data_IF_875504878472
#
_entry.id   IF_875504878472
#
_cell.length_a   1.000
_cell.length_b   1.000
_cell.length_c   1.000
_cell.angle_alpha   90.00
_cell.angle_beta   90.00
_cell.angle_gamma   90.00
#
_symmetry.space_group_name_H-M   'P 1'
#
loop_
_entity.id
_entity.type
_entity.pdbx_description
1 polymer ?
#
# COMPACT_ATOMS: atom_id res chain seq x y z
N UNK A 1 -11.01 -22.88 -1.82
CA UNK A 1 -10.35 -22.17 -1.91
C UNK A 1 -8.96 -22.10 -1.41
N UNK A 2 -8.04 -21.18 -1.88
CA UNK A 2 -6.90 -21.09 -2.94
C UNK A 2 -5.85 -21.56 -1.36
N UNK A 3 -4.89 -22.18 -1.12
CA UNK A 3 -4.06 -22.58 0.13
C UNK A 3 -2.72 -21.68 0.05
N UNK A 4 -2.43 -20.96 1.14
CA UNK A 4 -0.86 -20.43 1.15
C UNK A 4 -0.42 -20.33 1.99
N UNK A 5 1.13 -20.81 2.15
CA UNK A 5 1.78 -20.75 3.37
C UNK A 5 2.11 -19.29 3.32
N UNK A 6 2.57 -18.84 4.16
CA UNK A 6 3.37 -17.42 4.40
C UNK A 6 4.23 -17.88 5.45
N UNK A 7 5.64 -17.04 5.21
CA UNK A 7 6.93 -16.30 5.46
C UNK A 7 7.65 -15.30 5.66
N UNK A 8 8.05 -15.39 6.99
CA UNK A 8 9.01 -13.80 7.48
C UNK A 8 10.35 -14.10 7.57
N UNK A 9 11.53 -13.39 7.66
CA UNK A 9 12.50 -13.28 7.78
C UNK A 9 12.33 -12.15 8.61
N UNK A 10 12.60 -12.25 10.31
CA UNK A 10 12.67 -11.41 11.29
C UNK A 10 13.87 -10.98 11.06
N UNK A 11 14.90 -10.12 11.00
CA UNK A 11 15.98 -9.15 10.76
C UNK A 11 16.08 -8.75 12.42
N UNK A 12 15.12 -7.47 12.94
CA UNK A 12 15.34 -7.25 14.39
C UNK A 12 14.81 -8.21 15.45
N UNK A 13 15.85 -8.70 15.98
CA UNK A 13 16.05 -9.40 17.12
C UNK A 13 14.86 -9.01 18.12
N UNK A 14 14.88 -8.24 18.50
CA UNK A 14 13.93 -7.09 19.80
C UNK A 14 12.67 -7.23 19.32
N UNK A 15 12.06 -7.07 17.95
CA UNK A 15 10.51 -7.24 17.39
C UNK A 15 9.95 -8.12 17.86
N UNK A 16 9.36 -8.14 19.19
CA UNK A 16 8.76 -9.16 19.41
C UNK A 16 7.16 -9.12 19.09
N UNK A 17 6.40 -8.33 18.63
CA UNK A 17 5.36 -7.42 18.56
C UNK A 17 4.96 -7.38 17.04
N UNK A 18 6.03 -6.32 16.85
CA UNK A 18 4.88 -5.58 15.63
C UNK A 18 5.36 -6.61 14.04
N UNK A 19 6.26 -8.00 14.57
CA UNK A 19 6.38 -8.87 13.47
C UNK A 19 5.16 -9.89 13.37
N UNK A 20 4.36 -9.86 14.88
CA UNK A 20 3.01 -10.22 14.68
C UNK A 20 1.74 -9.71 14.01
N UNK A 21 2.04 -7.92 14.09
CA UNK A 21 1.15 -7.30 13.43
C UNK A 21 1.27 -7.18 11.60
N UNK A 22 2.41 -7.40 11.40
CA UNK A 22 2.71 -7.54 10.22
C UNK A 22 2.50 -8.38 9.28
N UNK A 23 2.80 -10.06 9.81
CA UNK A 23 2.13 -11.15 9.48
C UNK A 23 0.56 -11.39 9.28
N UNK A 24 -0.33 -10.62 10.20
CA UNK A 24 -1.63 -10.25 10.33
C UNK A 24 -2.45 -9.87 9.60
N UNK A 25 -1.38 -8.41 9.45
CA UNK A 25 -1.68 -7.69 7.74
C UNK A 25 -2.09 -8.62 6.34
N UNK A 26 -0.39 -9.43 6.85
CA UNK A 26 -0.06 -10.05 5.27
C UNK A 26 -1.28 -11.19 4.99
N UNK A 27 -1.80 -11.39 6.37
CA UNK A 27 -2.76 -12.72 6.06
C UNK A 27 -4.22 -11.65 5.86
N UNK A 28 -4.57 -10.70 6.30
CA UNK A 28 -5.37 -9.83 5.98
C UNK A 28 -6.14 -9.65 4.42
N UNK A 29 -4.60 -8.71 3.82
CA UNK A 29 -4.08 -9.15 2.39
C UNK A 29 -4.72 -10.43 1.52
N UNK A 30 -4.25 -11.39 1.76
CA UNK A 30 -3.98 -12.38 1.55
C UNK A 30 -6.17 -12.91 1.34
N UNK A 31 -6.70 -12.79 3.07
CA UNK A 31 -7.65 -13.59 2.95
C UNK A 31 -8.64 -12.64 2.13
N UNK A 32 -8.58 -11.00 1.35
CA UNK A 32 -8.87 -10.73 1.12
C UNK A 32 -9.11 -10.92 -0.50
N UNK A 33 -7.61 -11.43 -0.68
CA UNK A 33 -7.41 -12.45 -2.00
C UNK A 33 -8.55 -13.91 -2.49
N UNK A 34 -8.77 -14.09 -1.20
CA UNK A 34 -9.27 -15.23 -1.12
C UNK A 34 -8.57 -17.07 -1.24
N UNK A 35 -7.34 -16.36 -0.14
CA UNK A 35 -6.66 -17.64 0.35
C UNK A 35 -6.50 -17.68 1.64
N UNK A 36 -6.32 -18.88 1.76
CA UNK A 36 -6.89 -19.40 3.23
C UNK A 36 -5.01 -19.50 3.56
N UNK A 37 -4.56 -19.10 4.62
CA UNK A 37 -3.28 -19.51 5.24
C UNK A 37 -3.18 -20.89 6.13
N UNK A 38 -2.63 -21.58 5.22
CA UNK A 38 -2.39 -23.07 6.08
C UNK A 38 -0.83 -23.31 6.81
N UNK A 39 0.05 -22.84 7.24
CA UNK A 39 0.82 -22.82 7.85
C UNK A 39 1.74 -21.21 7.92
N UNK A 40 2.44 -20.99 8.81
CA UNK A 40 3.03 -19.93 8.86
C UNK A 40 5.05 -20.13 9.02
N UNK A 41 5.58 -19.55 8.78
CA UNK A 41 6.84 -19.85 8.47
C UNK A 41 7.79 -18.38 9.20
N UNK A 42 8.09 -18.82 10.40
CA UNK A 42 9.66 -17.10 10.94
C UNK A 42 10.74 -17.85 11.15
N UNK A 43 11.52 -16.77 10.41
CA UNK A 43 12.94 -17.31 10.92
C UNK A 43 13.48 -16.08 11.50
N UNK A 44 14.35 -15.99 12.41
CA UNK A 44 15.21 -14.67 13.38
C UNK A 44 16.50 -15.16 12.64
N UNK A 45 16.69 -14.21 12.29
CA UNK A 45 18.13 -13.80 11.87
C UNK A 45 18.44 -12.38 11.60
N UNK A 46 19.88 -12.02 11.81
CA UNK A 46 20.43 -11.02 12.01
C UNK A 46 20.28 -10.07 10.20
N UNK A 47 20.53 -10.89 9.64
CA UNK A 47 20.71 -10.57 7.72
C UNK A 47 19.68 -11.67 7.23
N UNK A 48 19.06 -11.23 6.25
CA UNK A 48 18.29 -12.42 5.14
C UNK A 48 19.53 -12.61 4.12
N UNK A 49 19.53 -14.52 3.99
CA UNK A 49 20.34 -15.01 2.83
C UNK A 49 19.97 -14.38 1.54
N UNK A 50 21.53 -14.12 1.19
CA UNK A 50 21.64 -13.48 -0.55
C UNK A 50 20.93 -14.38 -1.64
N UNK A 51 21.05 -15.75 -1.03
CA UNK A 51 20.36 -16.90 -2.34
C UNK A 51 18.86 -17.29 -2.23
N UNK A 52 18.53 -17.45 -0.68
CA UNK A 52 17.08 -18.14 -0.10
C UNK A 52 15.82 -16.78 0.72
N UNK A 53 16.74 -15.63 0.93
CA UNK A 53 15.82 -15.21 2.02
C UNK A 53 15.92 -15.73 3.58
N UNK A 54 15.53 -16.82 3.39
CA UNK A 54 16.00 -17.82 4.41
C UNK A 54 17.33 -18.42 4.71
N UNK A 55 17.47 -18.94 5.19
CA UNK A 55 19.20 -19.79 5.80
C UNK A 55 18.68 -21.14 4.98
N UNK A 56 20.00 -21.87 4.90
CA UNK A 56 19.77 -23.68 3.81
C UNK A 56 18.36 -24.48 4.79
N UNK A 57 19.27 -24.54 6.09
CA UNK A 57 18.30 -25.75 6.82
C UNK A 57 16.18 -25.41 7.04
N UNK A 58 16.33 -23.84 6.99
CA UNK A 58 14.89 -23.37 6.79
C UNK A 58 14.36 -23.53 5.50
N UNK A 59 14.98 -23.37 4.70
CA UNK A 59 14.79 -23.65 3.26
C UNK A 59 14.46 -25.28 3.24
N UNK A 60 14.93 -25.82 3.70
CA UNK A 60 14.53 -27.57 3.50
C UNK A 60 13.46 -27.77 4.55
N UNK A 61 13.34 -27.20 5.63
CA UNK A 61 12.24 -27.41 6.59
C UNK A 61 11.27 -27.07 5.75
N UNK A 62 10.70 -25.55 5.32
CA UNK A 62 9.68 -25.18 4.52
C UNK A 62 9.56 -25.97 3.40
N UNK A 63 10.46 -26.69 2.35
CA UNK A 63 10.77 -28.10 1.13
C UNK A 63 9.57 -28.96 1.78
N UNK A 64 9.87 -29.52 2.82
CA UNK A 64 9.07 -30.92 3.73
C UNK A 64 7.88 -30.36 4.07
N UNK A 65 7.30 -29.00 4.51
CA UNK A 65 5.89 -28.82 5.13
C UNK A 65 5.16 -28.55 3.54
N UNK A 66 5.99 -27.86 2.70
CA UNK A 66 5.47 -27.73 0.90
C UNK A 66 4.96 -28.86 0.53
N UNK A 67 6.12 -29.80 0.45
CA UNK A 67 5.58 -31.12 -0.06
C UNK A 67 4.10 -32.14 0.53
N UNK A 68 4.54 -31.85 2.17
CA UNK A 68 3.13 -32.45 3.00
C UNK A 68 2.17 -31.59 2.62
N UNK A 69 1.88 -30.37 2.82
CA UNK A 69 0.70 -29.68 2.39
C UNK A 69 0.24 -28.78 1.24
N UNK A 70 1.17 -29.02 0.11
CA UNK A 70 0.73 -29.08 -1.16
C UNK A 70 0.01 -27.48 -1.07
N UNK A 71 0.52 -26.29 -0.97
CA UNK A 71 -0.23 -25.00 -1.37
C UNK A 71 0.04 -24.52 -2.72
N UNK A 72 -0.99 -23.65 -2.71
CA UNK A 72 -0.66 -23.35 -4.34
C UNK A 72 -0.09 -22.16 -4.29
N UNK A 73 0.79 -21.04 -3.12
CA UNK A 73 1.21 -20.04 -3.23
C UNK A 73 2.21 -20.02 -2.02
N UNK A 74 3.51 -19.86 -1.71
CA UNK A 74 3.97 -19.19 -1.08
C UNK A 74 4.41 -18.05 -0.87
N UNK A 75 4.18 -17.22 0.16
CA UNK A 75 4.46 -15.58 0.07
C UNK A 75 5.39 -15.40 1.63
N UNK A 76 6.12 -14.88 1.02
CA UNK A 76 7.36 -14.04 1.93
C UNK A 76 6.63 -12.82 2.18
N UNK A 77 6.76 -12.10 3.95
CA UNK A 77 6.65 -10.92 4.35
C UNK A 77 7.49 -9.86 3.07
N UNK A 78 8.65 -10.25 3.36
CA UNK A 78 9.97 -9.63 3.11
C UNK A 78 10.17 -9.18 1.71
N UNK A 79 10.72 -8.65 1.20
CA UNK A 79 10.44 -8.26 -0.02
C UNK A 79 11.75 -9.10 -0.86
N UNK A 80 11.75 -9.59 -2.23
CA UNK A 80 12.31 -10.66 -2.28
C UNK A 80 13.12 -9.89 -3.73
N UNK A 81 14.27 -10.23 -4.07
CA UNK A 81 14.72 -10.18 -5.21
C UNK A 81 14.97 -11.39 -6.50
N UNK A 82 14.87 -10.95 -7.60
CA UNK A 82 14.43 -11.97 -8.65
C UNK A 82 15.60 -13.62 -8.48
N UNK A 83 16.92 -13.06 -7.73
CA UNK A 83 17.46 -14.01 -7.93
C UNK A 83 16.79 -14.83 -6.71
N UNK A 84 16.59 -14.72 -5.42
CA UNK A 84 15.99 -15.32 -3.97
C UNK A 84 14.53 -15.94 -4.74
N UNK A 85 14.08 -15.72 -5.41
CA UNK A 85 12.76 -16.10 -5.97
C UNK A 85 12.79 -17.08 -6.93
N UNK A 86 13.61 -17.14 -7.64
CA UNK A 86 14.30 -18.34 -8.89
C UNK A 86 14.75 -19.06 -7.60
N UNK A 87 15.33 -18.67 -7.15
CA UNK A 87 16.01 -20.21 -6.07
C UNK A 87 15.16 -20.63 -5.22
N UNK A 88 14.51 -20.09 -4.66
CA UNK A 88 13.46 -20.37 -3.69
C UNK A 88 12.15 -21.21 -4.79
N UNK A 89 11.85 -20.72 -5.32
CA UNK A 89 11.04 -21.79 -6.73
C UNK A 89 11.12 -22.73 -6.80
N UNK A 90 12.85 -23.17 -7.35
CA UNK A 90 13.66 -24.20 -7.76
C UNK A 90 13.80 -25.03 -6.82
N UNK A 91 14.00 -24.42 -5.45
CA UNK A 91 13.90 -25.13 -4.13
C UNK A 91 12.51 -26.08 -3.89
N UNK A 92 11.60 -25.18 -3.43
CA UNK A 92 10.34 -25.51 -2.65
C UNK A 92 9.67 -26.43 -4.23
N UNK A 93 9.41 -25.85 -5.37
CA UNK A 93 8.64 -26.71 -6.22
C UNK A 93 7.14 -25.86 -6.17
N UNK A 94 7.11 -25.01 -5.34
CA UNK A 94 5.92 -24.34 -5.60
C UNK A 94 5.66 -22.60 -6.14
N UNK A 95 5.34 -22.24 -6.43
CA UNK A 95 5.37 -20.58 -7.04
C UNK A 95 5.45 -19.79 -5.79
N UNK A 96 6.46 -18.36 -5.58
CA UNK A 96 6.52 -17.76 -4.63
C UNK A 96 6.32 -16.51 -5.16
N UNK A 97 5.98 -15.75 -3.68
CA UNK A 97 5.31 -14.22 -4.26
C UNK A 97 5.92 -13.27 -2.82
N UNK A 98 5.94 -12.16 -2.83
CA UNK A 98 6.22 -11.55 -1.72
C UNK A 98 5.19 -10.49 -1.74
N UNK A 99 5.43 -9.71 -0.31
CA UNK A 99 5.02 -8.48 -0.04
C UNK A 99 4.11 -7.56 -1.41
N UNK A 100 5.16 -7.17 -2.01
CA UNK A 100 4.72 -6.32 -3.06
C UNK A 100 3.95 -7.44 -4.13
N UNK A 101 4.40 -8.27 -4.46
CA UNK A 101 3.20 -9.04 -5.41
C UNK A 101 2.17 -9.25 -4.66
N UNK A 102 2.04 -9.64 -3.79
CA UNK A 102 0.59 -9.60 -2.65
C UNK A 102 -0.38 -8.16 -2.57
N UNK A 103 0.38 -6.84 -2.61
CA UNK A 103 0.04 -5.77 -2.81
C UNK A 103 -0.48 -5.30 -3.80
N UNK A 104 0.16 -5.86 -5.68
CA UNK A 104 -0.52 -6.12 -6.57
C UNK A 104 -1.70 -6.25 -7.13
N UNK A 105 -1.54 -7.30 -6.31
CA UNK A 105 -2.79 -8.62 -6.18
C UNK A 105 -3.97 -7.73 -5.78
N UNK A 106 -3.79 -7.65 -5.02
CA UNK A 106 -4.89 -6.52 -4.39
C UNK A 106 -5.52 -5.54 -5.02
N UNK A 107 -4.67 -4.93 -5.88
CA UNK A 107 -4.84 -3.49 -5.99
C UNK A 107 -5.44 -4.09 -7.75
N UNK A 108 -5.10 -4.78 -8.51
CA UNK A 108 -5.73 -5.53 -9.32
C UNK A 108 -6.96 -5.96 -9.02
N UNK A 109 -7.58 -6.09 -8.17
CA UNK A 109 -9.09 -6.67 -8.07
C UNK A 109 -9.98 -5.44 -7.57
N UNK A 110 -9.27 -4.39 -6.72
CA UNK A 110 -9.53 -2.77 -6.82
C UNK A 110 -9.58 -2.13 -7.24
N UNK A 111 -9.02 -1.73 -8.99
CA UNK A 111 -8.62 -0.90 -9.79
C UNK A 111 -9.71 -1.06 -10.61
N UNK A 112 -10.91 0.06 -10.60
CA UNK A 112 -11.77 0.43 -11.78
C UNK A 112 -11.23 0.86 -12.94
N UNK A 113 -10.53 2.24 -12.95
CA UNK A 113 -10.33 3.20 -14.14
C UNK A 113 -8.74 2.71 -14.55
N UNK A 114 -8.67 2.95 -15.86
CA UNK A 114 -8.36 3.26 -16.74
C UNK A 114 -6.40 2.95 -16.24
N UNK A 115 -6.44 4.31 -15.80
CA UNK A 115 -4.88 4.65 -15.24
C UNK A 115 -4.21 3.72 -14.79
N UNK A 116 -5.39 3.88 -13.47
CA UNK A 116 -5.02 2.27 -12.04
C UNK A 116 -4.36 1.09 -12.49
N UNK A 117 -5.21 0.80 -14.02
CA UNK A 117 -4.97 -0.61 -14.33
C UNK A 117 -3.38 -0.88 -15.10
N UNK A 118 -3.60 0.21 -15.84
CA UNK A 118 -2.26 0.61 -16.31
C UNK A 118 -0.69 0.96 -15.53
N UNK A 119 -1.04 1.51 -14.28
CA UNK A 119 -0.06 1.54 -13.35
C UNK A 119 0.35 -0.05 -13.11
N UNK A 120 -0.43 -0.68 -12.30
CA UNK A 120 -0.33 -2.26 -11.69
C UNK A 120 0.12 -2.88 -12.86
N UNK A 121 -0.23 -3.08 -14.07
CA UNK A 121 0.40 -3.23 -15.18
C UNK A 121 1.79 -3.64 -15.57
N UNK A 122 2.80 -2.18 -15.55
CA UNK A 122 3.47 -1.52 -15.60
C UNK A 122 4.02 -2.34 -14.24
N UNK A 123 4.02 -1.63 -13.20
CA UNK A 123 4.44 -2.22 -11.81
C UNK A 123 5.06 -4.01 -11.90
N UNK A 124 3.85 -4.60 -12.31
CA UNK A 124 3.41 -6.24 -12.52
C UNK A 124 4.81 -6.68 -13.59
N UNK A 125 5.16 -5.96 -14.49
CA UNK A 125 5.85 -5.70 -15.85
C UNK A 125 7.00 -5.57 -15.47
N UNK A 126 7.31 -4.69 -14.59
CA UNK A 126 8.80 -4.21 -14.13
C UNK A 126 9.69 -5.03 -13.19
N UNK A 127 8.46 -5.18 -12.22
CA UNK A 127 8.98 -6.64 -11.42
C UNK A 127 9.10 -8.09 -11.87
N UNK A 128 8.68 -8.74 -13.03
CA UNK A 128 8.64 -9.62 -13.59
C UNK A 128 10.10 -9.65 -14.46
N UNK A 129 10.05 -8.51 -15.38
CA UNK A 129 11.11 -7.93 -16.23
C UNK A 129 12.76 -9.01 -15.72
N UNK A 130 13.39 -8.46 -14.84
CA UNK A 130 14.17 -9.39 -14.27
C UNK A 130 14.18 -10.53 -13.91
N UNK A 131 12.88 -11.30 -13.39
CA UNK A 131 13.01 -12.79 -12.84
C UNK A 131 13.01 -13.33 -14.61
N UNK A 132 12.15 -13.01 -15.78
CA UNK A 132 12.33 -13.38 -17.06
C UNK A 132 13.50 -13.17 -17.60
N UNK A 133 14.47 -12.14 -17.68
CA UNK A 133 15.99 -12.02 -18.16
C UNK A 133 16.83 -13.19 -17.07
N UNK A 134 16.89 -13.30 -15.68
CA UNK A 134 17.76 -13.91 -15.32
C UNK A 134 16.99 -15.23 -15.49
N UNK A 135 15.81 -15.97 -15.53
CA UNK A 135 15.69 -17.57 -16.13
C UNK A 135 15.86 -17.59 -17.31
N UNK A 136 15.98 -16.90 -18.33
CA UNK A 136 16.51 -16.95 -19.66
C UNK A 136 17.77 -17.45 -19.67
N UNK A 137 18.46 -16.55 -18.91
CA UNK A 137 20.40 -16.30 -19.08
C UNK A 137 20.34 -17.57 -18.49
N UNK A 138 20.18 -18.42 -17.55
CA UNK A 138 20.31 -19.46 -16.78
C UNK A 138 20.03 -21.13 -18.04
N UNK A 139 18.66 -20.79 -18.43
CA UNK A 139 18.57 -22.33 -19.77
C UNK A 139 18.99 -21.53 -20.62
N UNK A 140 19.60 -20.74 -20.75
CA UNK A 140 20.79 -20.93 -21.85
C UNK A 140 21.66 -20.85 -21.77
N UNK A 141 22.61 -20.85 -20.72
CA UNK A 141 23.74 -21.31 -20.60
C UNK A 141 23.82 -23.16 -20.16
N UNK A 142 22.22 -23.31 -19.99
CA UNK A 142 22.40 -24.96 -19.93
C UNK A 142 22.39 -25.20 -21.35
N UNK A 143 21.85 -24.71 -22.25
CA UNK A 143 21.52 -25.33 -23.41
C UNK A 143 23.00 -25.44 -24.76
N UNK A 144 24.17 -24.30 -24.01
CA UNK A 144 25.39 -23.99 -24.96
C UNK A 144 26.03 -25.39 -24.62
N UNK A 145 26.07 -26.29 -22.97
CA UNK A 145 26.66 -27.55 -23.39
C UNK A 145 26.08 -29.20 -24.25
N UNK A 146 25.13 -28.56 -25.24
CA UNK A 146 25.03 -29.75 -26.26
C UNK A 146 24.37 -29.48 -27.45
N UNK A 147 23.93 -28.41 -27.86
CA UNK A 147 23.25 -28.01 -29.39
C UNK A 147 23.44 -26.57 -29.75
N UNK A 148 23.15 -26.87 -30.94
CA UNK A 148 23.01 -25.32 -32.21
C UNK A 148 21.63 -24.45 -32.55
N UNK A 149 21.70 -23.23 -31.97
CA UNK A 149 21.24 -22.37 -32.74
C UNK A 149 20.18 -22.10 -32.70
N UNK A 150 19.30 -22.45 -32.32
CA UNK A 150 17.21 -22.12 -32.23
C UNK A 150 16.99 -21.34 -30.62
N UNK A 151 17.82 -21.81 -29.70
CA UNK A 151 17.18 -20.89 -28.42
C UNK A 151 17.32 -19.87 -28.20
N UNK A 152 18.46 -18.81 -28.66
CA UNK A 152 18.54 -17.63 -28.36
C UNK A 152 17.79 -16.46 -29.16
N UNK A 153 17.35 -17.12 -29.94
CA UNK A 153 16.28 -16.01 -30.87
C UNK A 153 14.99 -16.01 -30.35
N UNK A 154 14.48 -16.75 -29.82
CA UNK A 154 13.27 -17.13 -28.97
C UNK A 154 13.38 -16.50 -28.02
N UNK A 155 14.29 -16.65 -26.61
CA UNK A 155 14.42 -15.84 -25.43
C UNK A 155 14.73 -14.15 -25.46
N UNK A 156 15.35 -13.77 -26.68
CA UNK A 156 15.59 -12.71 -27.63
C UNK A 156 14.26 -11.64 -27.72
N UNK A 157 14.02 -12.53 -28.40
CA UNK A 157 12.19 -12.21 -28.40
C UNK A 157 11.14 -11.62 -27.62
N UNK A 158 11.21 -12.56 -26.29
CA UNK A 158 10.20 -12.80 -25.21
C UNK A 158 10.73 -11.24 -24.52
N UNK A 159 11.92 -10.96 -24.66
CA UNK A 159 12.79 -9.80 -23.57
C UNK A 159 12.11 -8.90 -24.47
N UNK A 160 12.40 -8.50 -25.37
CA UNK A 160 12.13 -7.63 -26.70
C UNK A 160 10.95 -6.66 -26.48
N UNK A 161 9.86 -8.19 -26.71
CA UNK A 161 8.56 -7.71 -26.10
C UNK A 161 7.91 -7.10 -24.66
N UNK A 162 8.71 -7.47 -23.72
CA UNK A 162 8.32 -7.35 -22.63
C UNK A 162 8.92 -5.68 -22.85
N UNK A 163 10.03 -5.66 -23.10
CA UNK A 163 10.73 -4.06 -22.85
C UNK A 163 9.70 -3.22 -23.56
N UNK A 164 9.37 -3.93 -24.92
CA UNK A 164 8.56 -2.89 -25.90
C UNK A 164 7.02 -2.62 -25.37
N UNK A 165 6.19 -3.52 -24.30
CA UNK A 165 5.32 -3.28 -24.11
C UNK A 165 5.63 -2.70 -22.90
N UNK A 166 6.53 -2.49 -22.03
CA UNK A 166 6.95 -1.40 -20.74
C UNK A 166 7.00 -0.19 -21.14
N UNK A 167 7.93 -0.09 -22.36
CA UNK A 167 7.84 1.11 -23.18
C UNK A 167 6.97 2.09 -23.12
N UNK A 168 5.78 1.23 -23.94
CA UNK A 168 4.47 1.61 -24.26
C UNK A 168 3.43 1.91 -23.23
N UNK A 169 3.60 1.16 -22.10
CA UNK A 169 2.44 1.09 -20.93
C UNK A 169 3.31 3.00 -20.33
N UNK A 170 4.40 2.94 -20.22
CA UNK A 170 4.72 4.00 -19.80
C UNK A 170 4.67 5.85 -20.65
N UNK A 171 4.57 5.00 -21.82
CA UNK A 171 4.15 6.40 -22.58
C UNK A 171 2.40 6.83 -22.75
N UNK A 172 1.77 5.64 -22.39
CA UNK A 172 0.37 5.94 -22.32
C UNK A 172 0.04 6.54 -20.81
N UNK A 173 1.01 6.08 -20.06
CA UNK A 173 0.41 6.70 -18.45
C UNK A 173 1.08 7.86 -18.29
N UNK A 174 2.04 8.37 -19.00
CA UNK A 174 2.32 9.79 -19.03
C UNK A 174 1.60 10.84 -19.48
N UNK A 175 1.16 10.58 -21.05
CA UNK A 175 -0.20 11.46 -21.47
C UNK A 175 -1.06 11.25 -20.43
N UNK A 176 -2.16 10.45 -19.66
CA UNK A 176 -2.94 10.41 -19.01
C UNK A 176 -2.94 11.32 -17.51
N UNK A 177 -1.31 11.06 -17.58
CA UNK A 177 -1.10 11.69 -16.08
C UNK A 177 -1.19 12.98 -16.33
N UNK A 178 -0.54 13.86 -17.22
CA UNK A 178 -0.69 15.26 -18.02
C UNK A 178 -2.22 15.71 -18.14
N UNK A 179 -3.49 14.94 -18.54
CA UNK A 179 -4.38 15.11 -18.91
C UNK A 179 -5.20 15.24 -17.30
N UNK A 180 -5.32 14.26 -16.25
CA UNK A 180 -5.64 14.47 -14.95
C UNK A 180 -4.78 15.82 -14.80
N UNK A 181 -3.22 15.80 -14.29
CA UNK A 181 -2.97 17.19 -13.74
C UNK A 181 -3.70 18.30 -14.16
N UNK A 182 -4.01 18.48 -15.19
CA UNK A 182 -4.58 19.48 -15.78
C UNK A 182 -5.89 19.85 -15.29
N UNK A 183 -7.15 18.32 -15.16
CA UNK A 183 -7.74 18.48 -14.53
C UNK A 183 -8.06 19.36 -13.05
N UNK A 184 -7.05 18.74 -12.16
CA UNK A 184 -6.73 19.39 -10.86
C UNK A 184 -6.42 20.65 -11.09
N UNK A 185 -5.55 21.32 -11.81
CA UNK A 185 -5.22 22.71 -11.72
C UNK A 185 -6.24 23.95 -12.53
N UNK A 186 -7.30 22.92 -12.81
CA UNK A 186 -8.45 23.64 -13.37
C UNK A 186 -9.29 23.67 -12.22
N UNK A 187 -9.65 22.97 -11.61
CA UNK A 187 -10.47 23.14 -9.79
C UNK A 187 -9.54 24.01 -9.16
N UNK A 188 -8.23 24.21 -9.23
CA UNK A 188 -8.05 25.18 -8.24
C UNK A 188 -7.88 26.61 -9.14
N UNK A 189 -7.50 26.50 -10.43
CA UNK A 189 -8.37 28.03 -11.23
C UNK A 189 -9.47 28.65 -10.58
N UNK A 190 -10.43 27.42 -10.74
CA UNK A 190 -11.94 27.46 -10.56
C UNK A 190 -12.00 28.61 -8.74
N UNK A 191 -11.16 28.72 -7.75
CA UNK A 191 -10.89 29.25 -6.83
C UNK A 191 -11.41 28.46 -5.56
N UNK A 192 -12.04 27.06 -5.94
CA UNK A 192 -12.30 26.08 -4.89
C UNK A 192 -10.85 25.55 -4.28
N UNK A 193 -11.19 24.97 -2.59
CA UNK A 193 -9.98 24.52 -1.69
C UNK A 193 -10.13 22.78 -2.23
N UNK A 194 -8.81 22.09 -2.65
CA UNK A 194 -8.97 20.87 -2.83
C UNK A 194 -8.52 20.02 -1.19
N UNK A 195 -9.19 19.55 -0.57
CA UNK A 195 -8.74 18.73 0.97
C UNK A 195 -8.58 16.78 0.39
N UNK A 196 -7.83 16.07 0.60
CA UNK A 196 -7.65 15.16 0.87
C UNK A 196 -7.86 14.34 2.24
N UNK A 197 -8.23 13.39 2.46
CA UNK A 197 -8.26 11.96 3.57
C UNK A 197 -7.45 11.46 2.69
N UNK A 198 -5.95 11.57 4.26
CA UNK A 198 -4.71 10.16 4.44
C UNK A 198 -5.19 9.58 5.43
N UNK A 199 -4.40 8.55 5.19
CA UNK A 199 -3.99 7.40 6.47
C UNK A 199 -4.19 5.49 5.71
N UNK A 200 -4.16 5.14 7.19
CA UNK A 200 -4.13 3.70 6.86
C UNK A 200 -5.42 2.95 6.23
N UNK A 201 -5.52 2.20 5.91
CA UNK A 201 -6.83 1.32 5.47
C UNK A 201 -7.67 0.93 6.44
N UNK A 202 -8.92 0.48 6.52
CA UNK A 202 -9.89 0.84 7.78
C UNK A 202 -9.52 1.99 8.72
N UNK A 203 -9.16 2.96 8.69
CA UNK A 203 -9.04 3.87 9.53
C UNK A 203 -10.29 4.58 9.49
N UNK A 204 -10.78 4.71 8.23
CA UNK A 204 -12.24 5.36 7.83
C UNK A 204 -12.42 6.81 7.00
N UNK A 205 -11.61 6.48 6.22
CA UNK A 205 -11.19 7.66 5.49
C UNK A 205 -12.94 7.94 4.69
N UNK A 206 -13.07 6.50 4.02
CA UNK A 206 -14.19 6.37 2.96
C UNK A 206 -15.53 6.58 3.94
N UNK A 207 -15.33 6.41 5.04
CA UNK A 207 -16.71 6.40 6.09
C UNK A 207 -17.04 8.13 6.54
N UNK A 208 -15.69 8.75 6.37
CA UNK A 208 -15.84 10.15 6.77
C UNK A 208 -15.98 10.84 5.58
N UNK A 209 -15.52 10.46 4.53
CA UNK A 209 -15.82 10.87 2.90
C UNK A 209 -17.34 11.09 2.66
N UNK A 210 -18.25 9.82 2.90
CA UNK A 210 -19.41 9.68 2.92
C UNK A 210 -19.99 10.03 4.00
N UNK A 211 -19.91 10.26 4.93
CA UNK A 211 -20.50 11.49 6.31
C UNK A 211 -20.51 12.68 5.65
N UNK A 212 -19.28 13.23 5.30
CA UNK A 212 -18.94 14.87 5.11
C UNK A 212 -19.60 15.13 3.66
N UNK A 213 -19.84 14.30 2.74
CA UNK A 213 -20.58 14.50 1.31
C UNK A 213 -21.77 14.15 0.75
N UNK A 214 -22.40 13.07 2.21
CA UNK A 214 -23.97 12.20 1.84
C UNK A 214 -23.71 11.06 0.75
N UNK A 215 -22.59 11.02 0.22
CA UNK A 215 -22.07 10.23 -0.63
C UNK A 215 -22.45 8.33 -0.36
N UNK A 216 -22.76 7.27 -0.96
CA UNK A 216 -22.47 6.18 -0.76
C UNK A 216 -21.58 4.89 -1.46
N UNK A 217 -20.45 5.69 -1.13
CA UNK A 217 -19.21 4.72 -1.55
C UNK A 217 -19.59 3.06 -0.46
N UNK A 218 -18.94 2.76 -1.35
CA UNK A 218 -18.08 1.12 -0.28
C UNK A 218 -17.35 1.21 0.42
N UNK A 219 -17.52 0.69 2.13
CA UNK A 219 -16.62 0.63 2.47
C UNK A 219 -16.55 -0.32 3.12
N UNK A 220 -15.32 -1.02 3.52
CA UNK A 220 -14.83 -2.69 3.67
C UNK A 220 -13.97 -2.24 4.72
N UNK A 221 -13.70 -3.17 5.15
CA UNK A 221 -12.35 -3.55 6.14
C UNK A 221 -11.43 -4.03 5.16
N UNK A 222 -11.28 -4.30 3.85
CA UNK A 222 -10.37 -5.16 2.70
C UNK A 222 -9.63 -3.41 2.51
N UNK A 223 -8.14 -3.72 2.27
CA UNK A 223 -6.75 -2.58 2.01
C UNK A 223 -7.49 -2.14 0.86
N UNK A 224 -7.24 -0.88 0.20
CA UNK A 224 -7.63 -0.69 -0.98
C UNK A 224 -8.95 -0.82 -1.72
N UNK A 225 -9.92 -0.45 -0.93
CA UNK A 225 -10.89 -0.38 -1.27
C UNK A 225 -11.29 1.23 -2.42
N UNK A 226 -10.84 2.11 -2.04
CA UNK A 226 -10.55 2.98 -2.88
C UNK A 226 -9.11 2.88 -3.55
N UNK A 227 -9.46 2.94 -4.76
CA UNK A 227 -8.04 3.32 -5.42
C UNK A 227 -7.83 4.43 -6.46
N UNK A 228 -8.84 4.96 -6.76
CA UNK A 228 -9.39 6.21 -7.81
C UNK A 228 -10.04 7.36 -7.28
N UNK A 229 -8.92 8.22 -6.87
CA UNK A 229 -9.66 9.83 -6.43
C UNK A 229 -11.14 9.77 -7.19
N UNK A 230 -12.43 9.84 -5.96
CA UNK A 230 -13.17 10.94 -6.56
C UNK A 230 -13.16 12.25 -5.98
N UNK A 231 -13.69 13.07 -6.58
CA UNK A 231 -14.12 14.71 -5.66
C UNK A 231 -15.55 15.05 -5.43
N UNK A 232 -15.97 15.35 -4.07
CA UNK A 232 -16.95 15.76 -4.20
C UNK A 232 -17.09 16.59 -2.67
N UNK A 233 -18.21 17.87 -2.98
CA UNK A 233 -18.25 18.56 -2.24
C UNK A 233 -18.67 18.65 -1.01
N UNK A 234 -18.08 19.53 -0.05
CA UNK A 234 -19.04 19.52 1.11
C UNK A 234 -19.64 20.09 1.47
N UNK A 235 -21.06 20.10 1.22
CA UNK A 235 -22.22 20.41 1.70
C UNK A 235 -22.13 21.87 2.60
N UNK A 236 -22.60 22.88 1.90
CA UNK A 236 -22.13 24.35 2.45
C UNK A 236 -20.98 24.58 2.12
N UNK A 237 -20.10 24.58 1.80
CA UNK A 237 -18.23 25.03 1.62
C UNK A 237 -17.73 24.53 0.24
N UNK A 238 -17.35 24.96 0.00
CA UNK A 238 -16.30 25.61 -1.24
C UNK A 238 -15.26 25.39 -1.35
N UNK A 239 -15.35 23.29 -1.07
CA UNK A 239 -14.39 22.98 -0.45
C UNK A 239 -14.62 21.35 -1.38
N UNK A 240 -13.58 20.72 -2.14
CA UNK A 240 -13.82 19.30 -2.67
C UNK A 240 -12.79 18.55 -1.56
N UNK A 241 -13.67 17.38 -1.19
CA UNK A 241 -12.85 16.29 -0.30
C UNK A 241 -12.67 14.88 -1.59
N UNK A 242 -11.51 15.09 -1.31
CA UNK A 242 -11.26 13.37 -1.71
C UNK A 242 -10.69 12.36 -1.06
N UNK A 243 -11.63 11.57 -1.46
CA UNK A 243 -10.82 9.98 -0.76
C UNK A 243 -10.01 9.22 -1.77
N UNK A 244 -8.53 8.99 -0.92
CA UNK A 244 -7.46 8.24 -1.68
C UNK A 244 -6.95 7.26 -1.01
N UNK A 245 -6.05 6.65 -1.67
CA UNK A 245 -6.06 5.23 -1.69
C UNK A 245 -5.35 5.38 0.11
N UNK A 246 -5.59 3.92 0.55
CA UNK A 246 -5.14 3.75 2.12
C UNK A 246 -3.54 3.39 2.06
N UNK A 247 -2.69 3.91 3.08
CA UNK A 247 -2.05 3.73 3.50
C UNK A 247 -1.94 1.90 4.09
N UNK A 248 -0.83 0.97 3.45
CA UNK A 248 -0.59 -0.39 4.12
C UNK A 248 1.27 0.03 4.77
N UNK A 249 1.20 -0.87 5.90
CA UNK A 249 2.30 -1.14 6.49
C UNK A 249 3.53 -1.03 5.87
N UNK A 250 4.71 -0.50 5.80
CA UNK A 250 5.88 -1.10 5.27
C UNK A 250 5.34 -0.94 3.38
N UNK A 251 5.01 -0.16 3.47
CA UNK A 251 4.84 0.06 1.83
C UNK A 251 5.68 0.50 0.59
N UNK A 252 6.02 -0.97 0.16
CA UNK A 252 7.27 -0.23 -0.67
C UNK A 252 7.30 0.71 -1.98
N UNK A 253 8.52 1.42 -1.61
CA UNK A 253 8.61 2.84 -2.44
C UNK A 253 8.87 3.11 -3.49
N UNK A 254 8.60 1.53 -4.25
CA UNK A 254 9.15 1.34 -5.91
C UNK A 254 6.90 1.19 -5.97
N UNK A 255 6.39 0.61 -5.00
CA UNK A 255 5.03 1.05 -5.65
C UNK A 255 4.31 2.45 -5.19
N UNK A 256 4.79 3.02 -4.32
CA UNK A 256 4.35 4.68 -4.41
C UNK A 256 4.55 5.42 -5.20
N UNK A 257 5.63 5.05 -6.16
CA UNK A 257 6.11 5.67 -7.17
C UNK A 257 5.51 5.46 -8.41
N UNK A 258 4.96 3.97 -8.38
CA UNK A 258 3.79 3.65 -9.74
C UNK A 258 2.47 4.00 -9.51
N UNK A 259 2.42 4.35 -8.58
CA UNK A 259 0.98 5.11 -7.77
C UNK A 259 1.03 6.78 -7.75
N UNK A 260 2.18 7.29 -7.99
CA UNK A 260 2.30 8.79 -7.96
C UNK A 260 1.30 9.85 -8.28
N UNK A 261 0.52 8.99 -8.83
CA UNK A 261 -0.50 10.10 -10.08
C UNK A 261 -1.93 10.07 -9.49
N UNK A 262 -2.19 8.50 -8.33
CA UNK A 262 -3.25 8.67 -7.41
C UNK A 262 -2.69 9.43 -5.99
N UNK A 263 -1.54 10.15 -6.34
CA UNK A 263 -0.87 10.75 -4.89
C UNK A 263 -0.68 12.44 -5.64
N UNK A 264 -1.04 12.22 -6.45
CA UNK A 264 -1.17 13.75 -7.45
C UNK A 264 -2.43 15.04 -6.09
N UNK A 265 -3.10 14.37 -6.37
CA UNK A 265 -4.61 15.05 -5.27
C UNK A 265 -3.92 15.05 -3.86
N UNK A 266 -2.91 14.41 -3.62
CA UNK A 266 -2.02 14.80 -2.32
C UNK A 266 -1.21 16.03 -2.43
N UNK A 267 -0.41 16.19 -3.49
CA UNK A 267 0.41 16.78 -3.95
C UNK A 267 0.02 18.62 -4.19
N UNK A 268 -1.07 18.34 -4.86
CA UNK A 268 -1.90 19.64 -4.91
C UNK A 268 -3.11 20.05 -4.18
N UNK A 269 -3.05 19.34 -2.85
CA UNK A 269 -4.15 19.73 -2.21
C UNK A 269 -3.65 20.91 -1.33
N UNK A 270 -4.76 21.60 -0.41
CA UNK A 270 -4.46 22.75 -0.22
C UNK A 270 -4.68 21.99 1.75
N UNK A 271 -4.70 21.06 2.21
CA UNK A 271 -4.78 20.52 3.47
C UNK A 271 -5.62 19.14 3.06
N UNK A 272 -4.58 18.23 4.16
CA UNK A 272 -4.66 16.78 4.55
C UNK A 272 -5.54 16.31 5.44
N UNK A 273 -6.73 15.68 5.81
CA UNK A 273 -7.13 15.44 6.49
C UNK A 273 -6.52 13.86 7.05
N UNK A 274 -5.55 13.68 8.11
CA UNK A 274 -4.82 12.56 8.28
C UNK A 274 -5.67 11.72 9.56
N UNK A 275 -6.59 11.10 9.14
CA UNK A 275 -7.66 9.91 9.08
C UNK A 275 -6.78 9.09 10.14
N UNK A 276 -6.87 8.61 11.60
CA UNK A 276 -6.06 8.00 12.47
C UNK A 276 -7.33 6.83 13.30
N UNK A 277 -7.16 5.86 13.26
CA UNK A 277 -7.94 4.82 14.01
C UNK A 277 -7.66 4.65 15.48
N UNK A 278 -8.06 5.73 16.19
CA UNK A 278 -7.76 5.36 17.93
C UNK A 278 -7.75 4.61 18.72
N UNK A 279 -8.70 3.46 18.20
CA UNK A 279 -9.46 2.00 18.85
C UNK A 279 -7.61 1.28 18.62
N UNK A 280 -6.81 1.69 17.88
CA UNK A 280 -5.51 0.74 18.14
C UNK A 280 -4.90 0.97 18.73
N UNK A 281 -3.88 -0.05 19.23
CA UNK A 281 -2.90 -0.22 20.16
C UNK A 281 -1.91 1.27 20.38
N UNK A 282 -1.46 1.67 21.29
CA UNK A 282 -0.69 3.21 21.34
C UNK A 282 0.46 2.59 20.80
N UNK A 283 1.16 1.18 20.18
CA UNK A 283 2.19 0.98 19.49
C UNK A 283 2.07 0.76 18.06
N UNK A 284 1.11 0.57 17.95
CA UNK A 284 0.47 0.54 16.32
C UNK A 284 0.39 1.86 16.12
N UNK A 285 -0.68 2.94 16.65
CA UNK A 285 -1.07 3.92 16.24
C UNK A 285 0.38 5.17 16.31
N UNK A 286 1.10 4.96 16.70
CA UNK A 286 2.55 5.55 16.63
C UNK A 286 3.05 5.34 15.76
N UNK A 287 3.13 3.97 15.26
CA UNK A 287 4.14 3.19 13.84
C UNK A 287 3.14 3.91 12.48
N UNK A 288 1.67 3.74 12.61
CA UNK A 288 0.53 4.26 11.73
C UNK A 288 1.17 5.85 11.47
N UNK A 289 1.50 6.90 12.43
CA UNK A 289 1.21 8.22 12.66
C UNK A 289 2.62 8.25 11.77
N UNK A 290 4.02 8.17 13.16
CA UNK A 290 4.95 8.12 12.32
C UNK A 290 5.34 8.14 10.53
N UNK A 291 4.84 6.66 10.09
CA UNK A 291 5.03 6.58 8.94
C UNK A 291 3.86 6.89 7.71
N UNK A 292 2.91 7.73 8.68
CA UNK A 292 1.69 8.53 7.42
C UNK A 292 2.59 9.78 6.84
N UNK A 293 3.12 10.54 8.53
CA UNK A 293 3.66 11.65 8.37
C UNK A 293 4.83 11.57 7.51
N UNK A 294 5.94 10.55 7.72
CA UNK A 294 7.09 10.57 6.43
C UNK A 294 6.65 10.10 4.92
N UNK A 295 5.35 9.47 4.82
CA UNK A 295 4.82 9.69 3.35
C UNK A 295 4.54 10.53 2.97
N UNK A 296 3.60 11.32 4.09
CA UNK A 296 3.19 12.91 3.41
C UNK A 296 4.38 13.85 3.15
N UNK A 297 5.25 13.97 3.81
CA UNK A 297 6.56 15.16 3.71
C UNK A 297 7.06 14.23 2.70
N UNK A 298 7.36 13.03 2.35
CA UNK A 298 8.31 12.43 1.11
C UNK A 298 7.12 12.96 -0.13
N UNK A 299 6.05 13.08 -0.34
CA UNK A 299 4.99 13.51 -0.79
C UNK A 299 5.12 15.33 -1.12
N UNK A 300 5.82 15.73 -0.76
CA UNK A 300 5.72 17.51 0.15
C UNK A 300 5.15 17.96 0.91
N UNK A 301 4.38 17.71 1.86
CA UNK A 301 3.35 17.76 2.82
C UNK A 301 4.35 18.21 4.17
N UNK A 302 4.03 19.33 4.15
CA UNK A 302 4.71 19.81 5.55
C UNK A 302 3.66 19.97 6.53
N UNK A 303 3.58 19.97 7.86
CA UNK A 303 3.18 19.78 9.18
C UNK A 303 2.06 20.75 9.08
N UNK A 304 1.81 21.85 8.39
CA UNK A 304 1.17 22.89 8.56
C UNK A 304 0.13 22.41 7.68
N UNK A 305 0.23 21.64 7.03
CA UNK A 305 -0.93 21.27 5.45
C UNK A 305 -1.92 19.96 6.33
N UNK A 306 -1.69 19.61 7.74
CA UNK A 306 -2.36 18.15 8.21
C UNK A 306 -3.11 19.04 8.97
N UNK A 307 -4.17 18.26 8.91
CA UNK A 307 -5.24 18.07 10.07
C UNK A 307 -5.49 16.85 10.62
N UNK A 308 -5.61 16.61 11.88
CA UNK A 308 -5.77 15.22 12.39
C UNK A 308 -7.66 14.85 12.87
N UNK A 309 -7.70 13.75 11.95
CA UNK A 309 -8.89 12.98 12.71
C UNK A 309 -8.91 11.99 13.02
N UNK A 310 -9.00 11.87 14.63
CA UNK A 310 -8.69 10.63 15.81
C UNK A 310 -10.11 10.25 15.56
N UNK A 311 -10.29 9.12 14.48
CA UNK A 311 -11.19 8.49 14.46
C UNK A 311 -11.86 7.15 14.88
N UNK A 312 -13.12 6.90 14.57
CA UNK A 312 -13.39 5.76 15.68
C UNK A 312 -13.20 6.19 17.62
N UNK A 313 -13.71 7.02 17.59
CA UNK A 313 -13.78 7.50 18.91
C UNK A 313 -14.46 6.94 19.70
N UNK A 314 -15.98 6.19 18.98
CA UNK A 314 -16.73 5.80 19.65
C UNK A 314 -16.62 4.42 19.77
N UNK A 315 -15.10 3.85 19.82
CA UNK A 315 -14.43 2.39 20.26
C UNK A 315 -13.60 2.59 21.13
N UNK A 316 -13.38 3.91 21.96
CA UNK A 316 -12.85 3.87 23.36
C UNK A 316 -13.92 4.88 24.30
N UNK A 317 -13.07 4.42 25.50
CA UNK A 317 -13.68 5.46 26.59
C UNK A 317 -13.68 6.92 26.59
N UNK A 318 -13.93 7.70 27.25
CA UNK A 318 -13.13 8.58 27.44
C UNK A 318 -12.16 8.91 28.11
N UNK A 319 -11.72 8.23 29.13
CA UNK A 319 -10.48 8.58 29.65
C UNK A 319 -9.48 7.80 28.75
N UNK A 320 -9.21 7.24 27.68
CA UNK A 320 -8.31 6.13 27.10
C UNK A 320 -8.32 7.31 25.81
N UNK A 321 -9.68 7.75 25.18
CA UNK A 321 -9.58 8.81 23.87
C UNK A 321 -8.75 9.96 24.29
N UNK A 322 -8.99 10.45 25.68
CA UNK A 322 -7.72 11.62 25.93
C UNK A 322 -6.50 11.78 25.52
N UNK A 323 -6.46 10.01 26.56
CA UNK A 323 -5.15 9.60 26.90
C UNK A 323 -4.31 9.33 25.13
N UNK A 324 -4.95 9.07 24.35
CA UNK A 324 -4.50 8.88 22.43
C UNK A 324 -4.52 10.26 22.21
N UNK A 325 -5.66 11.09 22.13
CA UNK A 325 -5.40 12.64 21.73
C UNK A 325 -4.20 13.36 21.81
N UNK A 326 -3.72 13.23 23.53
CA UNK A 326 -2.65 13.75 23.99
C UNK A 326 -1.57 13.15 23.88
N UNK A 327 -1.64 11.47 23.50
CA UNK A 327 -0.19 10.48 22.70
C UNK A 327 -0.04 11.30 21.62
N UNK A 328 -1.00 11.60 20.57
CA UNK A 328 -0.73 11.60 19.19
C UNK A 328 -0.46 13.32 18.92
N UNK A 329 -0.75 14.65 20.24
CA UNK A 329 0.08 15.56 20.07
C UNK A 329 1.29 15.87 20.37
N UNK A 330 1.79 14.93 21.77
CA UNK A 330 3.45 14.53 22.10
C UNK A 330 4.00 14.52 20.64
N UNK A 331 3.85 13.56 19.86
CA UNK A 331 4.40 13.19 18.60
C UNK A 331 4.27 14.45 17.44
N UNK A 332 3.00 15.23 17.11
CA UNK A 332 3.04 15.83 16.39
C UNK A 332 3.14 17.46 16.69
N UNK A 333 3.45 17.49 18.19
CA UNK A 333 3.19 19.17 17.96
C UNK A 333 1.98 19.97 18.36
N UNK A 334 1.97 20.83 19.32
CA UNK A 334 0.67 22.00 19.60
C UNK A 334 -0.09 22.62 18.39
N UNK A 335 0.82 22.61 16.72
CA UNK A 335 0.41 23.58 15.97
C UNK A 335 -0.52 22.36 15.34
N UNK A 336 -0.41 21.24 15.14
CA UNK A 336 -1.14 20.46 14.43
C UNK A 336 -2.67 20.32 14.98
N UNK A 337 -4.27 20.53 14.87
CA UNK A 337 -5.00 20.14 15.19
C UNK A 337 -5.39 19.12 14.88
N UNK A 338 -6.12 18.11 16.03
CA UNK A 338 -6.37 17.09 16.40
C UNK A 338 -7.89 17.03 17.12
N UNK A 339 -8.72 16.11 16.07
CA UNK A 339 -10.26 16.49 16.27
C UNK A 339 -10.72 14.70 16.45
N UNK A 340 -11.25 14.43 17.51
CA UNK A 340 -12.04 13.09 17.77
C UNK A 340 -13.26 12.97 16.93
N UNK A 341 -13.34 12.05 16.50
CA UNK A 341 -14.46 12.01 15.61
C UNK A 341 -15.07 10.52 15.84
N UNK A 342 -16.19 10.10 15.50
CA UNK A 342 -16.62 8.93 14.87
C UNK A 342 -17.50 8.74 13.55
N UNK A 343 -16.83 8.53 12.21
CA UNK A 343 -17.29 8.64 11.22
C UNK A 343 -19.05 7.72 11.26
N UNK A 344 -18.50 6.83 11.82
CA UNK A 344 -20.33 6.17 12.06
C UNK A 344 -20.96 6.27 13.10
N UNK A 345 -21.36 7.26 13.58
CA UNK A 345 -22.19 7.87 14.84
C UNK A 345 -22.33 9.12 14.12
N UNK A 346 -21.42 10.02 13.60
CA UNK A 346 -21.47 11.23 13.20
C UNK A 346 -20.64 12.47 13.94
N UNK A 347 -20.30 12.26 15.09
CA UNK A 347 -20.04 12.85 16.43
C UNK A 347 -18.65 13.45 15.72
N UNK A 348 -18.39 14.79 16.15
CA UNK A 348 -16.77 15.06 15.91
C UNK A 348 -16.81 15.76 14.51
N UNK A 349 -17.42 15.55 13.49
CA UNK A 349 -17.44 15.52 11.86
C UNK A 349 -17.78 17.51 11.56
N UNK A 350 -18.33 17.94 12.56
CA UNK A 350 -18.68 19.28 12.47
C UNK A 350 -17.85 20.20 13.08
N UNK A 351 -17.10 19.39 14.10
CA UNK A 351 -15.96 20.43 14.38
C UNK A 351 -14.88 20.69 13.81
N UNK A 352 -14.53 19.28 12.89
CA UNK A 352 -13.66 18.51 11.94
C UNK A 352 -13.68 19.80 11.09
N UNK A 353 -14.71 19.95 10.51
CA UNK A 353 -15.54 20.74 9.55
C UNK A 353 -15.11 22.16 9.65
N UNK A 354 -15.55 22.98 10.75
CA UNK A 354 -15.65 24.21 11.61
C UNK A 354 -13.75 23.94 11.39
N UNK A 355 -12.68 23.36 11.92
CA UNK A 355 -11.85 23.50 11.73
C UNK A 355 -10.78 23.76 10.79
N UNK A 356 -11.74 22.66 9.55
CA UNK A 356 -10.50 22.65 8.61
C UNK A 356 -10.97 24.40 7.67
N UNK A 357 -12.22 24.67 8.10
CA UNK A 357 -12.58 25.94 7.40
C UNK A 357 -11.80 27.13 8.34
N UNK A 358 -11.55 27.26 9.54
CA UNK A 358 -10.59 28.09 9.82
C UNK A 358 -9.21 28.04 9.08
N UNK A 359 -8.45 26.32 9.20
CA UNK A 359 -6.83 26.44 9.01
C UNK A 359 -6.83 26.42 7.44
N UNK A 360 -8.03 26.57 6.64
CA UNK A 360 -7.97 27.16 5.20
C UNK A 360 -8.07 28.67 4.90
N UNK A 361 -8.58 29.29 5.95
CA UNK A 361 -9.10 30.72 5.93
C UNK A 361 -7.44 31.41 6.00
N UNK A 362 -7.00 30.56 7.30
CA UNK A 362 -5.41 31.28 7.93
C UNK A 362 -4.72 31.21 6.33
N UNK A 363 -4.36 30.41 5.76
CA UNK A 363 -3.45 30.13 4.41
C UNK A 363 -3.98 31.17 3.16
N UNK A 364 -5.25 31.77 3.40
CA UNK A 364 -5.54 32.68 2.80
C UNK A 364 -5.29 34.04 3.01
#
# INVERSE_FOLDING_TARGET
MLRVMTGMVKTDVHDHHLFKIRMRELESLLNALGYRVIERVVQVREKESVDFVFGKGKVDEIREKVKKLNPDLFVIYNNITSKQKWNLERALGVEVADRYDVTLMIFREAASDILSKLQIELASLEKLFPYVKLSASIKYKKMRAGFRGGGEYAYHKQIRALQKRIKILRDKIERLSQQRELEILKRLGDGASIVVLTGYYNAGKTSIFNALTGLEKPVSDRPFTTLSSKYAGIRGENIYLVDTIGFVMDLDPKLIASFKLNLLDIKYSSKQILVLDVSDREELLKIKLIESMRILRDLGKGEDSILVAANKADLVDEPDLRRRVDFIRDILGDSVPIIPVSAMKGTGLRELVDALVRELEIMR
#
